data_IF_523520701817
#
_entry.id   IF_523520701817
#
_cell.length_a   1.000
_cell.length_b   1.000
_cell.length_c   1.000
_cell.angle_alpha   90.00
_cell.angle_beta   90.00
_cell.angle_gamma   90.00
#
_symmetry.space_group_name_H-M   'P 1'
#
loop_
_entity.id
_entity.type
_entity.pdbx_description
1 polymer ?
#
# COMPACT_ATOMS: atom_id res chain seq x y z
N UNK A 1 -68.97 58.27 -11.80
CA UNK A 1 -67.44 57.93 -11.55
C UNK A 1 -67.24 57.30 -10.12
N UNK A 2 -67.93 55.78 -9.99
CA UNK A 2 -68.33 54.51 -9.53
C UNK A 2 -67.47 53.66 -10.29
N UNK A 3 -67.47 53.51 -11.43
CA UNK A 3 -67.24 52.63 -12.57
C UNK A 3 -65.96 52.43 -12.81
N UNK A 4 -65.32 53.41 -12.74
CA UNK A 4 -64.20 53.62 -13.30
C UNK A 4 -62.91 52.95 -11.80
N UNK A 5 -63.38 53.82 -10.85
CA UNK A 5 -62.61 52.58 -9.86
C UNK A 5 -62.81 50.98 -9.16
N UNK A 6 -63.54 50.56 -9.96
CA UNK A 6 -63.82 49.28 -10.09
C UNK A 6 -62.91 48.11 -10.80
N UNK A 7 -62.95 49.03 -12.24
CA UNK A 7 -62.01 48.70 -13.34
C UNK A 7 -60.76 48.70 -12.83
N UNK A 8 -60.12 49.74 -12.37
CA UNK A 8 -58.52 49.86 -11.40
C UNK A 8 -58.74 49.23 -10.50
N UNK A 9 -59.29 48.30 -9.64
CA UNK A 9 -59.03 47.83 -8.41
C UNK A 9 -58.86 46.20 -9.07
N UNK A 10 -60.29 45.99 -9.96
CA UNK A 10 -59.85 44.42 -10.25
C UNK A 10 -58.74 44.02 -10.99
N UNK A 11 -58.47 44.95 -11.79
CA UNK A 11 -57.02 44.87 -12.52
C UNK A 11 -55.58 45.43 -11.42
N UNK A 12 -55.68 45.67 -9.94
CA UNK A 12 -55.00 45.35 -8.98
C UNK A 12 -54.73 44.27 -8.45
N UNK A 13 -55.96 43.50 -8.46
CA UNK A 13 -55.62 42.31 -7.86
C UNK A 13 -55.74 41.53 -8.60
N UNK A 14 -55.74 41.18 -10.42
CA UNK A 14 -55.00 40.65 -11.01
C UNK A 14 -54.28 40.45 -10.99
N UNK A 15 -52.93 41.94 -11.18
CA UNK A 15 -51.29 42.05 -11.39
C UNK A 15 -51.33 41.12 -9.66
N UNK A 16 -51.66 41.55 -8.70
CA UNK A 16 -51.24 40.32 -7.36
C UNK A 16 -51.43 39.17 -7.35
N UNK A 17 -52.87 38.58 -8.34
CA UNK A 17 -52.44 37.67 -8.01
C UNK A 17 -51.43 36.60 -9.33
N UNK A 18 -51.32 37.57 -10.06
CA UNK A 18 -50.37 37.03 -11.51
C UNK A 18 -48.56 36.92 -10.45
N UNK A 19 -48.76 38.25 -9.81
CA UNK A 19 -47.35 37.97 -8.71
C UNK A 19 -47.06 37.08 -7.80
N UNK A 20 -48.51 36.60 -7.06
CA UNK A 20 -48.28 35.32 -6.31
C UNK A 20 -48.11 34.57 -6.99
N UNK A 21 -48.45 33.95 -7.98
CA UNK A 21 -48.14 32.73 -9.01
C UNK A 21 -46.53 32.88 -9.21
N UNK A 22 -46.53 33.87 -9.72
CA UNK A 22 -44.84 34.36 -10.52
C UNK A 22 -44.11 33.16 -9.38
N UNK A 23 -44.43 33.99 -8.01
CA UNK A 23 -43.79 34.05 -6.83
C UNK A 23 -43.83 32.28 -6.52
N UNK A 24 -44.82 31.82 -6.71
CA UNK A 24 -44.88 30.21 -6.27
C UNK A 24 -43.97 29.38 -7.10
N UNK A 25 -44.26 29.90 -8.32
CA UNK A 25 -43.91 29.53 -9.57
C UNK A 25 -42.04 29.18 -9.07
N UNK A 26 -41.48 30.66 -8.81
CA UNK A 26 -40.28 30.48 -8.84
C UNK A 26 -39.35 29.57 -7.70
N UNK A 27 -40.53 29.91 -6.48
CA UNK A 27 -40.11 29.11 -5.00
C UNK A 27 -40.20 27.71 -5.71
N UNK A 28 -41.13 27.36 -6.13
CA UNK A 28 -40.83 25.80 -6.39
C UNK A 28 -39.86 25.15 -7.71
N UNK A 29 -39.33 26.31 -8.46
CA UNK A 29 -37.88 26.38 -8.96
C UNK A 29 -36.58 25.82 -8.56
N UNK A 30 -36.94 26.92 -7.53
CA UNK A 30 -35.60 27.17 -6.41
C UNK A 30 -35.62 25.71 -5.59
N UNK A 31 -36.95 25.54 -5.48
CA UNK A 31 -36.67 24.06 -4.31
C UNK A 31 -36.29 23.12 -5.08
N UNK A 32 -36.83 22.84 -6.26
CA UNK A 32 -36.16 21.60 -7.54
C UNK A 32 -34.53 21.71 -7.37
N UNK A 33 -33.96 23.14 -7.84
CA UNK A 33 -32.83 23.06 -8.24
C UNK A 33 -31.90 22.93 -6.79
N UNK A 34 -32.40 23.17 -5.48
CA UNK A 34 -31.84 22.81 -4.81
C UNK A 34 -31.49 21.30 -4.20
N UNK A 35 -32.66 20.70 -4.30
CA UNK A 35 -32.76 19.20 -4.47
C UNK A 35 -32.26 18.61 -5.70
N UNK A 36 -32.28 18.82 -6.71
CA UNK A 36 -30.85 18.23 -7.79
C UNK A 36 -29.37 18.67 -7.59
N UNK A 37 -29.11 19.58 -6.77
CA UNK A 37 -27.94 20.38 -6.50
C UNK A 37 -27.64 19.37 -5.08
N UNK A 38 -28.51 19.10 -4.59
CA UNK A 38 -27.69 18.23 -3.22
C UNK A 38 -27.85 17.02 -3.71
N UNK A 39 -28.58 15.91 -4.41
CA UNK A 39 -28.77 14.73 -4.92
C UNK A 39 -27.25 14.70 -5.95
N UNK A 40 -27.51 15.50 -6.44
CA UNK A 40 -25.72 15.00 -7.58
C UNK A 40 -24.27 15.81 -6.72
N UNK A 41 -24.74 16.41 -5.58
CA UNK A 41 -23.77 16.38 -4.49
C UNK A 41 -23.11 15.37 -3.69
N UNK A 42 -24.51 14.51 -3.14
CA UNK A 42 -24.59 13.23 -2.51
C UNK A 42 -23.93 12.04 -3.65
N UNK A 43 -24.12 12.45 -4.91
CA UNK A 43 -24.07 10.80 -6.25
C UNK A 43 -22.02 11.39 -6.17
N UNK A 44 -21.58 12.65 -6.15
CA UNK A 44 -20.53 12.76 -6.18
C UNK A 44 -20.00 12.33 -5.22
N UNK A 45 -20.36 12.62 -3.63
CA UNK A 45 -19.42 12.38 -3.06
C UNK A 45 -19.46 10.38 -3.06
N UNK A 46 -20.72 10.16 -2.66
CA UNK A 46 -20.27 8.54 -2.98
C UNK A 46 -19.23 7.74 -3.96
N UNK A 47 -18.76 8.66 -5.27
CA UNK A 47 -18.15 8.41 -6.00
C UNK A 47 -17.05 8.58 -5.51
N UNK A 48 -16.33 9.68 -5.09
CA UNK A 48 -15.30 9.84 -4.63
C UNK A 48 -14.93 9.53 -3.05
N UNK A 49 -15.42 8.93 -2.07
CA UNK A 49 -15.22 7.63 -1.22
C UNK A 49 -15.24 6.36 -1.96
N UNK A 50 -15.84 6.13 -2.82
CA UNK A 50 -15.89 5.01 -3.47
C UNK A 50 -14.33 4.56 -4.39
N UNK A 51 -14.22 6.30 -4.62
CA UNK A 51 -12.49 5.85 -5.18
C UNK A 51 -11.54 5.69 -4.39
N UNK A 52 -11.58 6.36 -3.19
CA UNK A 52 -10.34 6.63 -2.20
C UNK A 52 -10.55 5.18 -1.44
N UNK A 53 -11.49 4.38 -1.40
CA UNK A 53 -11.59 3.00 -1.04
C UNK A 53 -11.21 2.11 -1.90
N UNK A 54 -11.18 2.25 -2.82
CA UNK A 54 -10.57 1.33 -4.12
C UNK A 54 -9.28 1.79 -4.20
N UNK A 55 -8.60 3.24 -4.15
CA UNK A 55 -7.22 3.44 -4.05
C UNK A 55 -6.47 2.87 -2.70
N UNK A 56 -7.26 2.62 -1.26
CA UNK A 56 -6.49 2.54 -0.39
C UNK A 56 -6.49 0.71 -0.42
N UNK A 57 -7.17 0.12 -1.01
CA UNK A 57 -7.45 -1.15 -1.41
C UNK A 57 -5.78 -1.70 -1.96
N UNK A 58 -5.85 -0.74 -3.45
CA UNK A 58 -4.85 -0.81 -4.28
C UNK A 58 -3.28 -0.84 -3.66
N UNK A 59 -3.24 0.19 -2.95
CA UNK A 59 -1.75 0.53 -1.93
C UNK A 59 -1.63 -0.64 -1.28
N UNK A 60 -3.17 -1.24 -0.64
CA UNK A 60 -2.26 -1.94 0.47
C UNK A 60 -1.91 -3.63 0.27
N UNK A 61 -2.50 -3.92 -1.22
CA UNK A 61 -2.19 -5.05 -2.22
C UNK A 61 -0.88 -5.19 -2.55
N UNK A 62 -0.51 -3.37 -3.14
CA UNK A 62 0.58 -3.30 -3.87
C UNK A 62 2.11 -3.14 -2.97
N UNK A 63 1.75 -2.82 -1.58
CA UNK A 63 2.34 -3.09 -0.68
C UNK A 63 2.77 -4.34 0.47
N UNK A 64 1.61 -4.54 0.16
CA UNK A 64 1.77 -6.29 0.70
C UNK A 64 2.19 -7.43 -0.41
N UNK A 65 1.96 -6.97 -1.67
CA UNK A 65 3.21 -7.75 -2.58
C UNK A 65 4.50 -7.59 -2.62
N UNK A 66 5.01 -6.05 -2.33
CA UNK A 66 6.25 -6.02 -2.49
C UNK A 66 7.12 -6.46 -1.18
N UNK A 67 6.03 -6.45 -0.32
CA UNK A 67 6.70 -6.74 0.80
C UNK A 67 6.89 -8.39 1.02
N UNK A 68 5.87 -8.94 0.62
CA UNK A 68 6.24 -10.70 0.12
C UNK A 68 6.93 -11.01 -0.43
N UNK A 69 7.20 -10.44 -2.11
CA UNK A 69 8.47 -10.44 -2.36
C UNK A 69 9.94 -10.28 -2.11
N UNK A 70 10.14 -9.18 -1.19
CA UNK A 70 11.21 -8.61 -0.47
C UNK A 70 11.53 -9.97 0.19
N UNK A 71 10.60 -10.30 1.56
CA UNK A 71 10.92 -11.62 2.37
C UNK A 71 11.15 -12.78 1.86
N UNK A 72 10.54 -13.02 0.53
CA UNK A 72 11.63 -14.56 -0.59
C UNK A 72 12.87 -14.01 -0.57
N UNK A 73 13.21 -12.66 -0.97
CA UNK A 73 14.36 -12.75 -1.87
C UNK A 73 15.10 -12.67 -0.57
N UNK A 74 15.22 -12.12 0.45
CA UNK A 74 15.65 -12.15 1.98
C UNK A 74 16.46 -13.56 2.32
N UNK A 75 15.06 -14.59 2.48
CA UNK A 75 14.86 -15.71 2.23
C UNK A 75 15.66 -16.75 1.38
N UNK A 76 15.69 -16.11 0.40
CA UNK A 76 16.84 -17.37 -0.62
C UNK A 76 18.18 -16.95 -0.35
N UNK A 77 18.49 -15.40 0.11
CA UNK A 77 19.61 -15.02 0.08
C UNK A 77 19.93 -15.62 1.16
N UNK A 78 19.27 -15.51 2.48
CA UNK A 78 19.97 -16.24 4.04
C UNK A 78 20.18 -17.64 3.78
N UNK A 79 19.18 -18.88 3.25
CA UNK A 79 19.85 -19.91 2.60
C UNK A 79 20.90 -20.04 1.67
N UNK A 80 21.65 -19.18 0.53
CA UNK A 80 22.52 -19.59 0.26
C UNK A 80 24.02 -19.28 0.97
N UNK A 81 23.93 -18.02 1.91
CA UNK A 81 24.77 -17.76 2.71
C UNK A 81 24.92 -19.02 4.00
N UNK A 82 23.69 -19.92 3.92
CA UNK A 82 24.04 -20.97 4.78
C UNK A 82 24.09 -21.90 4.40
N UNK A 83 24.39 -22.25 2.80
CA UNK A 83 25.09 -23.38 2.60
C UNK A 83 26.39 -22.91 2.61
N UNK A 84 26.72 -21.89 1.80
CA UNK A 84 28.58 -21.48 1.92
C UNK A 84 28.78 -21.64 3.02
N UNK A 85 28.10 -21.11 4.52
CA UNK A 85 29.11 -21.14 5.80
C UNK A 85 29.04 -22.87 6.01
N UNK A 86 27.95 -23.09 5.99
CA UNK A 86 28.34 -24.84 5.81
C UNK A 86 29.44 -25.11 4.97
N UNK A 87 29.30 -24.96 3.49
CA UNK A 87 30.44 -25.40 2.76
C UNK A 87 32.07 -24.85 3.34
N UNK A 88 32.29 -23.91 3.94
CA UNK A 88 33.24 -23.19 4.92
C UNK A 88 33.51 -24.30 5.64
N UNK A 89 33.06 -24.50 6.40
CA UNK A 89 33.06 -25.28 7.95
C UNK A 89 33.56 -26.45 7.46
N UNK A 90 32.31 -27.45 6.53
CA UNK A 90 33.13 -28.56 6.21
C UNK A 90 34.80 -28.69 5.67
N UNK A 91 35.44 -27.98 4.78
CA UNK A 91 36.62 -27.39 4.04
C UNK A 91 37.29 -27.46 5.17
N UNK A 92 36.90 -26.50 6.09
CA UNK A 92 37.77 -26.04 7.77
C UNK A 92 37.91 -27.68 8.10
N UNK A 93 37.19 -28.11 8.74
CA UNK A 93 37.13 -29.42 8.89
C UNK A 93 38.23 -29.93 7.91
N UNK A 94 37.72 -30.50 7.02
CA UNK A 94 38.67 -31.22 5.76
C UNK A 94 40.25 -31.12 5.93
N UNK A 95 40.36 -29.55 6.17
CA UNK A 95 42.01 -28.92 6.28
C UNK A 95 42.69 -29.39 7.62
N UNK A 96 41.79 -29.01 8.78
CA UNK A 96 42.47 -29.22 9.93
C UNK A 96 42.48 -30.74 10.29
N UNK A 97 41.73 -31.83 9.75
CA UNK A 97 41.91 -33.34 9.68
C UNK A 97 43.50 -33.57 8.99
N UNK A 98 43.56 -33.01 7.57
CA UNK A 98 44.32 -33.33 6.50
C UNK A 98 46.16 -32.91 7.26
N UNK A 99 46.01 -31.84 8.21
CA UNK A 99 46.97 -30.68 8.71
C UNK A 99 47.41 -31.99 9.68
N UNK A 100 46.42 -32.26 10.67
CA UNK A 100 46.79 -33.22 11.88
C UNK A 100 47.58 -34.29 11.41
N UNK A 101 46.67 -35.32 10.35
CA UNK A 101 47.22 -36.35 9.81
C UNK A 101 48.79 -36.21 9.24
N UNK A 102 49.29 -35.04 9.03
CA UNK A 102 50.53 -35.03 8.18
C UNK A 102 51.56 -34.70 9.52
N UNK A 103 51.19 -33.89 10.83
CA UNK A 103 51.74 -33.89 11.67
C UNK A 103 52.10 -34.95 12.37
N UNK A 104 51.14 -36.06 12.34
CA UNK A 104 51.33 -37.50 13.07
C UNK A 104 52.19 -38.20 12.34
N UNK A 105 51.95 -38.19 10.90
CA UNK A 105 53.05 -38.82 10.17
C UNK A 105 54.22 -38.32 10.32
N UNK A 106 54.55 -37.06 10.16
CA UNK A 106 55.99 -36.24 10.73
C UNK A 106 56.33 -37.03 11.89
N UNK A 107 55.97 -36.69 12.79
CA UNK A 107 56.14 -36.91 14.37
C UNK A 107 56.24 -38.64 14.67
N UNK A 108 56.01 -39.67 13.93
CA UNK A 108 56.06 -41.09 13.96
C UNK A 108 57.18 -41.04 13.12
N UNK A 109 57.75 -40.78 11.88
CA UNK A 109 59.16 -40.51 11.37
C UNK A 109 60.32 -40.06 12.03
N UNK A 110 60.12 -38.81 12.88
CA UNK A 110 60.79 -38.43 13.71
C UNK A 110 61.24 -39.54 15.11
N UNK A 111 60.06 -39.67 15.63
CA UNK A 111 60.54 -40.80 16.43
C UNK A 111 61.19 -42.59 16.64
N UNK A 112 61.32 -42.44 15.10
CA UNK A 112 62.21 -43.81 14.36
C UNK A 112 63.01 -43.54 13.50
N UNK A 113 63.70 -42.28 13.62
CA UNK A 113 64.58 -42.08 12.84
C UNK A 113 65.96 -42.08 13.87
N UNK A 114 66.92 -42.76 13.61
CA UNK A 114 67.70 -43.31 13.97
C UNK A 114 68.36 -42.09 15.04
N UNK A 115 69.31 -42.29 15.78
CA UNK A 115 69.55 -41.18 16.49
C UNK A 115 71.12 -40.30 15.66
N UNK A 116 70.83 -38.63 15.70
CA UNK A 116 71.79 -38.27 14.96
C UNK A 116 73.34 -38.56 15.29
N UNK A 117 73.98 -39.28 14.39
CA UNK A 117 75.31 -39.46 14.33
C UNK A 117 76.09 -38.32 14.61
N UNK A 118 76.56 -38.04 16.27
CA UNK A 118 77.12 -37.06 16.66
C UNK A 118 76.76 -36.69 18.64
N UNK A 119 76.01 -37.37 18.54
CA UNK A 119 75.84 -37.71 20.21
C UNK A 119 76.41 -39.00 21.17
N UNK A 120 77.28 -38.91 21.62
CA UNK A 120 78.30 -39.92 22.22
C UNK A 120 79.47 -39.10 22.56
#
# INVERSE_FOLDING_TARGET
MMAARKDDMDSFHHILDQQAKDAQCLQQQMLEQQNQFREEQRKRDAQHEAEVRQMQAEIERAASNRNNEAVSTVKAALAETERENREVMNQLQANHTAAMDSLQKTLQAIKFAPPPKGFS
#
